data_IF_360083625327
#
_entry.id   IF_360083625327
#
_cell.length_a   1.000
_cell.length_b   1.000
_cell.length_c   1.000
_cell.angle_alpha   90.00
_cell.angle_beta   90.00
_cell.angle_gamma   90.00
#
_symmetry.space_group_name_H-M   'P 1'
#
loop_
_entity.id
_entity.type
_entity.pdbx_description
1 polymer ?
#
# COMPACT_ATOMS: atom_id res chain seq x y z
N UNK A 1 -23.27 -4.71 -3.01
CA UNK A 1 -22.62 -4.53 -4.63
C UNK A 1 -21.16 -5.14 -4.21
N UNK A 2 -20.39 -5.28 -3.18
CA UNK A 2 -19.38 -5.57 -3.41
C UNK A 2 -19.40 -7.11 -3.28
N UNK A 3 -20.49 -8.23 -2.59
CA UNK A 3 -20.41 -9.66 -2.54
C UNK A 3 -20.86 -9.82 -3.98
N UNK A 4 -21.48 -9.42 -4.99
CA UNK A 4 -22.28 -9.44 -6.10
C UNK A 4 -21.15 -9.26 -6.85
N UNK A 5 -20.44 -8.40 -7.22
CA UNK A 5 -19.02 -8.39 -7.38
C UNK A 5 -17.76 -9.53 -7.27
N UNK A 6 -17.77 -9.94 -6.30
CA UNK A 6 -16.88 -10.68 -5.32
C UNK A 6 -17.64 -12.14 -6.48
N UNK A 7 -19.40 -12.05 -6.42
CA UNK A 7 -19.80 -13.61 -6.80
C UNK A 7 -19.47 -13.95 -8.06
N UNK A 8 -19.35 -12.85 -9.28
CA UNK A 8 -19.51 -12.65 -10.28
C UNK A 8 -17.71 -13.08 -10.93
N UNK A 9 -16.82 -12.62 -10.25
CA UNK A 9 -15.41 -12.43 -10.53
C UNK A 9 -14.38 -13.67 -9.87
N UNK A 10 -15.46 -14.33 -9.10
CA UNK A 10 -14.92 -15.26 -8.02
C UNK A 10 -13.38 -15.83 -8.80
N UNK A 11 -13.37 -16.46 -9.72
CA UNK A 11 -11.87 -17.37 -10.15
C UNK A 11 -10.98 -16.43 -10.33
N UNK A 12 -11.26 -15.16 -11.01
CA UNK A 12 -10.04 -13.71 -11.48
C UNK A 12 -9.32 -13.67 -9.88
N UNK A 13 -10.45 -12.96 -8.94
CA UNK A 13 -10.22 -12.83 -7.42
C UNK A 13 -9.29 -13.80 -6.82
N UNK A 14 -9.81 -14.96 -6.74
CA UNK A 14 -9.13 -16.53 -6.61
C UNK A 14 -7.54 -16.62 -6.88
N UNK A 15 -7.56 -16.04 -8.33
CA UNK A 15 -5.89 -16.51 -8.86
C UNK A 15 -5.15 -14.69 -8.58
N UNK A 16 -5.84 -14.12 -8.38
CA UNK A 16 -4.98 -12.85 -8.11
C UNK A 16 -4.69 -13.14 -6.39
N UNK A 17 -5.76 -13.80 -5.48
CA UNK A 17 -5.22 -14.04 -3.61
C UNK A 17 -3.77 -15.12 -3.94
N UNK A 18 -4.36 -15.88 -4.73
CA UNK A 18 -2.96 -16.93 -5.31
C UNK A 18 -1.92 -16.77 -5.54
N UNK A 19 -1.58 -15.49 -6.14
CA UNK A 19 -0.34 -14.82 -6.81
C UNK A 19 0.38 -14.03 -5.65
N UNK A 20 -0.77 -13.23 -5.25
CA UNK A 20 -0.38 -12.10 -3.83
C UNK A 20 0.24 -13.08 -2.63
N UNK A 21 -0.38 -14.40 -2.24
CA UNK A 21 0.04 -15.31 -1.29
C UNK A 21 1.94 -15.95 -1.73
N UNK A 22 1.58 -16.11 -3.16
CA UNK A 22 3.05 -16.60 -3.77
C UNK A 22 4.15 -15.54 -3.44
N UNK A 23 4.00 -14.56 -4.13
CA UNK A 23 4.80 -13.52 -3.81
C UNK A 23 5.00 -12.94 -1.98
N UNK A 24 3.78 -12.98 -1.03
CA UNK A 24 4.56 -12.81 0.12
C UNK A 24 5.54 -14.28 0.83
N UNK A 25 5.20 -15.26 0.24
CA UNK A 25 6.16 -16.35 0.47
C UNK A 25 7.47 -16.28 0.12
N UNK A 26 7.66 -15.97 -1.36
CA UNK A 26 9.23 -15.51 -1.84
C UNK A 26 9.58 -14.68 -1.24
N UNK A 27 8.85 -13.72 -0.94
CA UNK A 27 9.42 -12.10 0.13
C UNK A 27 10.04 -12.76 1.42
N UNK A 28 8.89 -13.35 2.25
CA UNK A 28 9.44 -14.54 3.98
C UNK A 28 10.68 -14.98 3.50
N UNK A 29 10.64 -16.13 2.51
CA UNK A 29 11.70 -16.84 2.37
C UNK A 29 12.68 -15.86 1.71
N UNK A 30 12.98 -15.27 1.17
CA UNK A 30 14.11 -14.14 0.98
C UNK A 30 14.99 -13.80 2.26
N UNK A 31 14.01 -13.42 3.15
CA UNK A 31 14.13 -13.04 4.34
C UNK A 31 14.90 -14.15 5.25
N UNK A 32 14.61 -15.72 5.20
CA UNK A 32 15.39 -16.28 5.98
C UNK A 32 17.24 -16.68 5.19
N UNK A 33 16.77 -16.68 3.75
CA UNK A 33 17.88 -17.00 2.61
C UNK A 33 19.13 -15.94 3.06
N UNK A 34 18.56 -14.70 3.11
CA UNK A 34 19.90 -13.55 3.07
C UNK A 34 19.95 -14.01 4.47
N UNK A 35 19.81 -14.22 5.64
CA UNK A 35 20.36 -14.73 6.83
C UNK A 35 21.22 -15.84 6.67
N UNK A 36 20.61 -16.60 5.99
CA UNK A 36 21.71 -18.17 5.54
C UNK A 36 23.00 -17.29 5.27
N UNK A 37 22.46 -16.87 4.35
CA UNK A 37 23.58 -16.53 3.52
C UNK A 37 24.65 -15.28 4.05
N UNK A 38 24.53 -14.49 4.86
CA UNK A 38 25.27 -13.31 6.34
C UNK A 38 26.06 -14.78 6.75
N UNK A 39 25.86 -16.05 7.10
CA UNK A 39 25.80 -16.72 8.24
C UNK A 39 26.78 -17.17 7.54
N UNK A 40 27.08 -17.89 6.51
CA UNK A 40 27.63 -18.53 5.13
C UNK A 40 29.23 -17.61 5.12
N UNK A 41 28.91 -16.27 5.07
CA UNK A 41 30.04 -15.72 5.13
C UNK A 41 30.49 -15.08 5.85
N UNK A 42 30.56 -15.13 7.29
CA UNK A 42 30.91 -15.26 8.67
C UNK A 42 31.53 -16.55 9.08
N UNK A 43 31.20 -17.91 8.28
CA UNK A 43 31.91 -18.75 8.41
C UNK A 43 33.06 -18.84 7.31
N UNK A 44 33.19 -18.16 6.32
CA UNK A 44 34.02 -18.11 5.31
C UNK A 44 34.03 -19.00 4.63
N UNK A 45 32.76 -20.10 4.17
CA UNK A 45 32.12 -21.07 3.41
C UNK A 45 31.83 -20.68 2.39
N UNK A 46 32.72 -20.00 1.11
CA UNK A 46 32.18 -19.29 -0.04
C UNK A 46 31.96 -20.39 -1.06
N UNK A 47 31.37 -21.86 -1.07
CA UNK A 47 30.82 -22.46 -1.77
C UNK A 47 29.09 -22.68 -1.43
N UNK A 48 28.84 -22.35 -0.30
CA UNK A 48 27.92 -22.26 0.47
C UNK A 48 26.75 -21.24 0.01
N UNK A 49 28.08 -19.57 0.52
CA UNK A 49 27.40 -18.32 -0.47
C UNK A 49 27.04 -18.07 -1.55
N UNK A 50 28.23 -18.62 -2.55
CA UNK A 50 27.61 -18.93 -3.76
C UNK A 50 26.20 -19.09 -3.41
N UNK A 51 25.75 -20.38 -3.66
CA UNK A 51 24.78 -21.28 -3.37
C UNK A 51 23.50 -20.33 -2.91
N UNK A 52 23.92 -20.12 -1.65
CA UNK A 52 22.54 -18.80 -1.18
C UNK A 52 22.52 -17.89 -1.98
N UNK A 53 23.45 -16.94 -2.60
CA UNK A 53 23.43 -15.57 -3.21
C UNK A 53 22.44 -16.61 -4.34
N UNK A 54 22.64 -17.46 -4.95
CA UNK A 54 21.88 -17.81 -6.70
C UNK A 54 20.79 -17.94 -5.71
N UNK A 55 20.32 -18.45 -5.14
CA UNK A 55 18.69 -18.74 -4.56
C UNK A 55 18.06 -17.47 -3.89
N UNK A 56 18.34 -16.80 -3.41
CA UNK A 56 18.24 -15.73 -3.37
C UNK A 56 17.79 -14.63 -4.68
N UNK A 57 18.65 -14.69 -5.51
CA UNK A 57 18.18 -14.17 -6.56
C UNK A 57 17.07 -14.67 -7.48
N UNK A 58 17.31 -15.88 -7.58
CA UNK A 58 15.90 -16.26 -8.28
C UNK A 58 14.40 -16.34 -7.25
N UNK A 59 14.67 -16.26 -5.98
CA UNK A 59 13.68 -15.71 -5.30
C UNK A 59 13.31 -14.88 -5.26
N UNK A 60 14.34 -13.11 -5.33
CA UNK A 60 13.66 -12.05 -6.06
C UNK A 60 12.94 -11.72 -7.31
N UNK A 61 13.48 -12.73 -8.08
CA UNK A 61 13.02 -12.42 -9.58
C UNK A 61 11.45 -13.32 -9.49
N UNK A 62 11.04 -14.31 -8.73
CA UNK A 62 10.16 -14.68 -9.43
C UNK A 62 8.74 -14.10 -8.33
N UNK A 63 9.37 -13.56 -7.00
CA UNK A 63 9.07 -12.27 -6.11
C UNK A 63 8.39 -10.95 -7.20
N UNK A 64 9.23 -10.75 -7.93
CA UNK A 64 8.40 -9.58 -9.08
C UNK A 64 7.66 -10.06 -9.99
N UNK A 65 7.92 -10.91 -10.32
CA UNK A 65 7.28 -11.87 -11.50
C UNK A 65 5.81 -11.94 -10.54
N UNK A 66 5.26 -12.41 -9.89
CA UNK A 66 4.40 -12.73 -8.80
C UNK A 66 3.90 -11.75 -8.67
N UNK A 67 4.24 -10.24 -8.29
CA UNK A 67 3.97 -9.21 -7.75
C UNK A 67 3.22 -8.07 -9.05
N UNK A 68 4.41 -8.73 -10.15
CA UNK A 68 4.21 -7.65 -11.74
C UNK A 68 2.70 -8.52 -12.22
N UNK A 69 2.76 -9.93 -12.37
CA UNK A 69 1.21 -10.25 -12.51
C UNK A 69 0.27 -10.20 -11.83
N UNK A 70 0.67 -10.27 -10.43
CA UNK A 70 -1.05 -9.65 -9.45
C UNK A 70 -1.26 -8.39 -9.74
N UNK A 71 -0.37 -7.22 -9.77
CA UNK A 71 -0.59 -5.63 -10.34
C UNK A 71 -1.38 -6.11 -11.78
N UNK A 72 -1.29 -6.92 -12.87
CA UNK A 72 -1.86 -6.90 -14.10
C UNK A 72 -3.01 -7.56 -14.17
N UNK A 73 -3.31 -8.23 -13.00
CA UNK A 73 -4.26 -9.11 -13.19
C UNK A 73 -5.65 -8.24 -12.16
N UNK A 74 -4.65 -7.41 -11.20
CA UNK A 74 -5.64 -6.56 -10.53
C UNK A 74 -6.63 -5.03 -11.22
N UNK A 75 -5.36 -4.93 -12.29
CA UNK A 75 -5.72 -3.89 -12.94
C UNK A 75 -7.15 -4.22 -14.13
N UNK A 76 -6.59 -5.50 -14.89
CA UNK A 76 -7.88 -6.24 -15.39
C UNK A 76 -8.82 -6.30 -15.10
N UNK A 77 -8.81 -7.18 -13.75
CA UNK A 77 -10.22 -6.88 -13.12
C UNK A 77 -10.81 -5.74 -12.47
N UNK A 78 -10.19 -4.81 -12.51
CA UNK A 78 -11.07 -3.46 -12.52
C UNK A 78 -11.21 -3.16 -13.70
N UNK A 79 -11.10 -2.84 -14.74
CA UNK A 79 -11.07 -3.00 -16.24
C UNK A 79 -12.37 -3.34 -16.62
N UNK A 80 -13.07 -4.69 -16.26
CA UNK A 80 -13.89 -5.41 -16.23
C UNK A 80 -14.71 -4.75 -15.63
N UNK A 81 -14.74 -4.37 -14.51
CA UNK A 81 -15.63 -4.07 -13.67
C UNK A 81 -15.79 -2.87 -13.71
N UNK A 82 -15.14 -1.88 -14.24
CA UNK A 82 -15.77 -0.75 -14.90
C UNK A 82 -16.75 -0.64 -16.43
N UNK A 83 -15.71 -1.64 -17.11
CA UNK A 83 -17.05 -2.00 -18.57
C UNK A 83 -18.42 -2.45 -17.90
N UNK A 84 -18.24 -3.35 -17.00
CA UNK A 84 -19.59 -3.68 -16.47
C UNK A 84 -20.83 -2.68 -16.24
N UNK A 85 -20.37 -2.01 -15.11
CA UNK A 85 -20.87 -0.64 -14.62
C UNK A 85 -21.37 0.32 -15.67
N UNK A 86 -20.44 0.79 -16.74
CA UNK A 86 -20.52 1.55 -17.83
C UNK A 86 -21.59 0.73 -18.82
N UNK A 87 -21.71 -0.71 -18.80
CA UNK A 87 -22.79 -1.21 -19.99
C UNK A 87 -23.90 -0.95 -19.00
N UNK A 88 -24.36 -1.59 -17.72
CA UNK A 88 -24.93 -1.02 -16.86
C UNK A 88 -26.03 0.08 -17.02
N UNK A 89 -24.87 1.13 -17.01
CA UNK A 89 -25.38 2.45 -16.97
C UNK A 89 -25.93 2.94 -18.09
N UNK A 90 -25.52 2.69 -18.94
CA UNK A 90 -26.08 2.69 -20.34
C UNK A 90 -27.17 2.33 -20.66
N UNK A 91 -27.49 0.59 -20.32
CA UNK A 91 -28.29 0.23 -20.74
C UNK A 91 -29.77 0.50 -19.74
N UNK A 92 -29.56 1.28 -18.53
CA UNK A 92 -30.69 2.13 -17.48
C UNK A 92 -31.06 3.53 -18.18
N UNK A 93 -29.91 3.87 -18.46
CA UNK A 93 -30.15 4.98 -19.61
C UNK A 93 -31.22 4.91 -20.65
N UNK A 94 -30.52 4.12 -21.35
CA UNK A 94 -31.75 3.75 -22.52
C UNK A 94 -32.85 3.40 -22.25
N UNK A 95 -33.19 2.78 -21.45
CA UNK A 95 -34.56 2.53 -21.00
C UNK A 95 -35.43 3.29 -20.43
N UNK A 96 -34.64 4.43 -20.07
CA UNK A 96 -35.49 6.07 -19.36
C UNK A 96 -36.12 6.58 -20.53
N UNK A 97 -37.18 7.26 -19.79
CA UNK A 97 -38.19 7.76 -21.19
C UNK A 97 -37.46 9.34 -21.43
N UNK A 98 -37.58 10.00 -22.44
CA UNK A 98 -37.17 11.36 -22.99
C UNK A 98 -37.13 12.13 -22.30
N UNK A 99 -38.37 12.40 -21.56
CA UNK A 99 -38.42 13.21 -20.16
C UNK A 99 -37.80 12.92 -18.93
N UNK A 100 -36.95 11.94 -18.54
CA UNK A 100 -36.52 12.11 -17.50
C UNK A 100 -34.90 12.02 -18.12
N UNK A 101 -34.01 11.97 -19.07
CA UNK A 101 -33.14 12.09 -19.64
C UNK A 101 -32.65 13.53 -20.05
N UNK A 102 -33.92 14.44 -20.10
CA UNK A 102 -34.12 15.95 -20.58
C UNK A 102 -33.67 16.30 -19.44
N UNK A 103 -34.24 16.26 -18.01
CA UNK A 103 -34.41 16.66 -16.92
C UNK A 103 -33.19 16.39 -16.34
N UNK A 104 -32.19 15.14 -16.34
CA UNK A 104 -30.95 15.02 -15.65
C UNK A 104 -29.75 15.71 -16.30
N UNK A 105 -29.12 16.14 -15.66
CA UNK A 105 -27.80 16.77 -15.92
C UNK A 105 -26.66 15.73 -16.81
N UNK A 106 -26.80 16.46 -17.91
CA UNK A 106 -26.01 14.92 -18.63
C UNK A 106 -23.97 14.86 -18.07
N UNK A 107 -23.95 16.79 -17.65
CA UNK A 107 -22.60 16.69 -17.41
C UNK A 107 -22.81 16.21 -15.73
N UNK A 108 -23.24 15.90 -15.66
CA UNK A 108 -23.18 15.00 -13.78
C UNK A 108 -22.80 13.42 -14.22
N UNK A 109 -23.61 12.58 -15.50
CA UNK A 109 -23.21 11.61 -15.80
C UNK A 109 -22.25 11.55 -16.62
N UNK A 110 -21.61 12.51 -16.79
CA UNK A 110 -20.23 12.24 -18.27
C UNK A 110 -18.99 12.46 -16.46
N UNK A 111 -18.95 13.53 -15.93
CA UNK A 111 -18.67 13.45 -14.52
C UNK A 111 -18.19 12.04 -13.84
N UNK A 112 -19.57 11.44 -13.84
CA UNK A 112 -19.37 10.10 -12.55
C UNK A 112 -19.06 9.01 -13.49
N UNK A 113 -18.68 9.12 -15.33
CA UNK A 113 -18.26 8.45 -16.01
C UNK A 113 -16.67 8.29 -15.79
N UNK A 114 -16.23 9.60 -15.99
CA UNK A 114 -14.61 10.09 -16.47
C UNK A 114 -14.31 10.44 -15.19
N UNK A 115 -14.44 10.44 -13.87
CA UNK A 115 -13.69 11.05 -12.64
C UNK A 115 -14.71 9.68 -11.70
N UNK A 116 -15.39 9.56 -11.14
CA UNK A 116 -16.43 9.09 -10.11
C UNK A 116 -15.58 7.58 -10.34
N UNK A 117 -15.43 6.62 -11.81
CA UNK A 117 -15.28 5.86 -12.03
C UNK A 117 -13.65 5.28 -11.98
N UNK A 118 -12.84 6.40 -12.53
CA UNK A 118 -11.20 6.18 -12.48
C UNK A 118 -10.91 6.36 -10.66
N UNK A 119 -11.55 7.25 -10.17
CA UNK A 119 -11.24 6.78 -8.56
C UNK A 119 -11.87 5.85 -7.90
N UNK A 120 -12.45 4.90 -8.53
CA UNK A 120 -13.13 3.97 -7.66
C UNK A 120 -12.20 2.40 -8.23
N UNK A 121 -11.62 2.82 -9.53
CA UNK A 121 -10.66 1.64 -10.03
C UNK A 121 -9.33 1.51 -9.29
N UNK A 122 -8.73 3.25 -8.89
CA UNK A 122 -7.66 3.45 -8.36
C UNK A 122 -7.97 2.86 -6.61
N UNK A 123 -8.71 2.79 -5.80
CA UNK A 123 -9.20 3.01 -4.81
C UNK A 123 -9.33 1.02 -4.42
N UNK A 124 -9.76 0.14 -5.33
CA UNK A 124 -9.88 -1.01 -5.69
C UNK A 124 -8.62 -1.66 -5.52
N UNK A 125 -7.71 -1.18 -6.66
CA UNK A 125 -6.42 -1.40 -6.61
C UNK A 125 -5.80 -2.11 -5.48
N UNK A 126 -5.58 -0.91 -4.67
CA UNK A 126 -4.83 -0.29 -2.48
C UNK A 126 -6.02 -1.73 -2.45
N UNK A 127 -7.43 -2.03 -2.54
CA UNK A 127 -8.10 -2.70 -1.89
C UNK A 127 -7.41 -4.12 -1.93
N UNK A 128 -7.05 -4.61 -3.09
CA UNK A 128 -6.60 -5.68 -3.96
C UNK A 128 -5.34 -6.23 -3.00
N UNK A 129 -4.26 -4.88 -3.34
CA UNK A 129 -2.94 -4.84 -2.74
C UNK A 129 -3.06 -4.87 -1.36
N UNK A 130 -3.82 -4.41 -0.64
CA UNK A 130 -3.68 -4.34 1.09
C UNK A 130 -3.93 -6.03 1.61
N UNK A 131 -4.88 -6.80 0.62
CA UNK A 131 -5.01 -8.07 1.45
C UNK A 131 -4.20 -8.58 1.45
N UNK A 132 -2.78 -8.68 1.35
CA UNK A 132 -1.50 -9.32 1.21
C UNK A 132 -1.17 -8.89 2.78
N UNK A 133 -1.34 -8.03 3.05
CA UNK A 133 -0.96 -7.41 4.79
C UNK A 133 -1.19 -8.24 5.68
N UNK A 134 -2.04 -8.81 6.02
CA UNK A 134 -2.38 -9.73 6.96
C UNK A 134 -1.49 -10.84 6.60
N UNK A 135 -1.37 -11.61 5.91
CA UNK A 135 -0.25 -12.88 5.46
C UNK A 135 0.83 -12.57 5.70
N UNK A 136 1.53 -10.96 5.44
CA UNK A 136 2.98 -10.80 4.91
C UNK A 136 2.94 -10.32 6.37
N UNK A 137 2.05 -9.98 7.73
CA UNK A 137 2.21 -9.66 8.73
C UNK A 137 2.35 -11.12 9.54
N UNK A 138 1.52 -11.85 9.35
CA UNK A 138 1.68 -13.28 10.25
C UNK A 138 2.72 -13.58 9.67
N UNK A 139 3.06 -13.98 8.65
CA UNK A 139 4.29 -14.71 7.87
C UNK A 139 5.74 -13.81 8.78
N UNK A 140 5.67 -12.73 9.05
CA UNK A 140 7.01 -12.09 9.86
C UNK A 140 6.71 -12.26 10.96
N UNK A 141 5.73 -12.19 11.79
CA UNK A 141 5.38 -12.47 13.04
C UNK A 141 6.15 -14.42 13.69
N UNK A 142 5.68 -15.22 12.38
CA UNK A 142 5.88 -16.34 13.45
C UNK A 142 7.62 -16.24 12.79
N UNK A 143 8.68 -15.95 11.97
CA UNK A 143 10.11 -15.93 11.63
C UNK A 143 10.24 -15.10 12.66
N UNK A 144 9.75 -13.80 13.26
CA UNK A 144 10.48 -13.17 13.74
C UNK A 144 10.11 -13.83 15.47
N UNK A 145 8.94 -14.31 15.91
CA UNK A 145 9.17 -15.02 17.22
C UNK A 145 9.87 -16.32 17.09
N UNK A 146 10.18 -16.66 16.18
CA UNK A 146 10.85 -18.47 15.99
C UNK A 146 12.39 -18.02 16.25
N UNK A 147 12.81 -16.57 15.96
CA UNK A 147 14.20 -16.27 16.04
C UNK A 147 14.73 -15.34 17.19
N UNK A 148 14.25 -14.37 17.49
CA UNK A 148 14.15 -13.72 18.72
C UNK A 148 13.31 -13.59 19.91
N UNK A 149 12.65 -15.17 19.99
CA UNK A 149 11.45 -15.44 20.93
C UNK A 149 10.69 -14.16 21.04
N UNK A 150 10.37 -13.67 22.38
CA UNK A 150 9.31 -13.06 22.68
C UNK A 150 9.49 -11.53 22.49
N UNK A 151 11.24 -11.40 22.43
CA UNK A 151 11.68 -10.08 21.88
C UNK A 151 11.07 -9.46 20.33
N UNK A 152 10.78 -10.33 19.61
CA UNK A 152 10.08 -10.38 18.04
C UNK A 152 8.98 -9.98 18.06
N UNK A 153 8.23 -10.29 19.18
CA UNK A 153 6.91 -9.49 19.97
C UNK A 153 6.72 -7.91 19.32
N UNK A 154 7.69 -7.56 20.04
CA UNK A 154 8.20 -5.90 20.18
C UNK A 154 8.74 -5.34 19.04
N UNK A 155 9.29 -6.37 17.98
CA UNK A 155 9.28 -5.83 16.64
C UNK A 155 7.94 -5.26 15.80
N UNK A 156 6.93 -5.91 16.45
CA UNK A 156 5.45 -6.05 15.60
C UNK A 156 4.60 -4.71 16.15
N UNK A 157 5.14 -5.11 17.78
CA UNK A 157 4.54 -4.06 18.62
C UNK A 157 4.39 -2.35 18.44
N UNK A 158 5.75 -2.13 17.76
CA UNK A 158 5.98 -0.70 17.26
C UNK A 158 5.01 -0.22 15.99
N UNK A 159 5.41 -0.76 15.20
CA UNK A 159 4.12 -0.37 13.56
C UNK A 159 3.13 -0.27 14.29
N UNK A 160 2.46 -1.46 15.18
CA UNK A 160 1.21 -1.62 15.44
C UNK A 160 0.88 -0.10 15.94
N UNK A 161 1.55 0.42 16.97
CA UNK A 161 1.17 1.32 17.68
C UNK A 161 1.40 3.08 17.09
N UNK A 162 1.97 2.88 15.82
CA UNK A 162 2.48 4.11 15.27
C UNK A 162 1.13 4.49 14.19
N UNK A 163 0.68 2.76 13.78
CA UNK A 163 -0.69 3.05 12.54
C UNK A 163 -2.48 3.78 12.99
N UNK A 164 -2.58 3.76 14.30
CA UNK A 164 -3.39 4.77 14.83
C UNK A 164 -3.08 6.74 14.67
N UNK A 165 -1.71 6.40 15.28
CA UNK A 165 -1.02 7.83 14.96
C UNK A 165 -1.40 8.52 13.18
N UNK A 166 -1.05 7.61 12.57
CA UNK A 166 -1.12 7.44 10.95
C UNK A 166 -2.31 8.03 10.45
N UNK A 167 -3.04 6.87 10.82
CA UNK A 167 -4.62 7.10 10.68
C UNK A 167 -5.18 8.37 11.23
N UNK A 168 -4.85 8.72 12.41
CA UNK A 168 -5.49 10.43 12.93
C UNK A 168 -5.23 11.20 11.70
N UNK A 169 -3.18 11.02 11.26
CA UNK A 169 -2.98 12.19 10.48
C UNK A 169 -4.34 12.15 9.27
N UNK A 170 -4.06 11.28 8.79
CA UNK A 170 -5.10 10.92 7.45
C UNK A 170 -6.14 11.68 7.66
N UNK A 171 -7.24 11.24 8.70
CA UNK A 171 -8.39 11.67 8.43
C UNK A 171 -8.03 13.73 9.09
N UNK A 172 -7.38 14.15 9.54
CA UNK A 172 -7.32 15.26 9.62
C UNK A 172 -7.11 16.11 8.08
N UNK A 173 -5.81 15.49 7.97
CA UNK A 173 -5.97 15.69 6.15
C UNK A 173 -7.02 15.84 4.93
N UNK A 174 -8.18 14.69 5.03
CA UNK A 174 -8.82 14.45 5.08
C UNK A 174 -9.76 15.77 5.33
N UNK A 175 -10.09 16.24 5.69
CA UNK A 175 -11.20 17.13 6.50
C UNK A 175 -10.62 18.52 6.29
N UNK A 176 -9.25 18.81 5.75
CA UNK A 176 -8.42 19.78 5.62
C UNK A 176 -9.08 20.17 3.84
N UNK A 177 -8.77 18.54 3.59
CA UNK A 177 -9.41 18.75 1.64
C UNK A 177 -10.18 19.02 1.60
N UNK A 178 -11.45 18.25 2.03
CA UNK A 178 -12.76 18.86 1.92
C UNK A 178 -12.73 20.26 1.63
N UNK A 179 -12.24 21.29 2.92
CA UNK A 179 -12.25 22.69 2.65
C UNK A 179 -12.00 23.29 1.45
N UNK A 180 -10.79 22.44 0.86
CA UNK A 180 -10.23 22.99 -0.23
C UNK A 180 -11.51 22.86 -1.57
N UNK A 181 -11.54 21.49 -1.60
CA UNK A 181 -12.39 21.10 -2.35
C UNK A 181 -13.73 22.43 -2.49
N UNK A 182 -14.14 22.87 -1.53
CA UNK A 182 -14.79 23.49 -1.37
C UNK A 182 -14.29 25.35 -2.08
N UNK A 183 -13.18 25.45 -1.65
CA UNK A 183 -12.43 26.74 -2.28
C UNK A 183 -12.48 26.71 -3.92
N UNK A 184 -12.10 25.64 -3.97
CA UNK A 184 -12.04 25.13 -5.68
C UNK A 184 -13.63 25.30 -6.42
N UNK A 185 -14.20 24.86 -5.14
CA UNK A 185 -15.61 25.01 -6.26
C UNK A 185 -16.10 26.03 -6.79
N UNK A 186 -16.24 26.93 -5.44
CA UNK A 186 -16.57 28.33 -5.55
C UNK A 186 -15.55 29.39 -6.62
N UNK A 187 -13.94 28.81 -6.66
CA UNK A 187 -13.48 29.34 -7.79
C UNK A 187 -13.98 29.42 -9.09
N UNK A 188 -13.77 27.91 -9.71
CA UNK A 188 -14.58 27.21 -10.48
C UNK A 188 -15.83 28.13 -11.52
N UNK A 189 -16.61 27.93 -10.47
CA UNK A 189 -18.12 28.39 -10.24
C UNK A 189 -18.04 30.23 -10.87
N UNK A 190 -17.12 30.56 -9.80
CA UNK A 190 -16.90 32.57 -10.51
C UNK A 190 -15.98 32.45 -11.47
N UNK A 191 -15.22 31.86 -12.00
CA UNK A 191 -14.76 31.60 -13.35
C UNK A 191 -15.40 31.73 -14.87
N UNK A 192 -16.29 30.25 -14.67
CA UNK A 192 -17.56 29.92 -15.23
C UNK A 192 -18.51 31.20 -15.54
N UNK A 193 -18.96 31.79 -14.53
CA UNK A 193 -19.51 32.85 -14.65
C UNK A 193 -18.92 34.63 -15.49
N UNK A 194 -17.81 34.39 -15.36
CA UNK A 194 -16.98 35.06 -16.04
C UNK A 194 -16.66 35.31 -17.70
N UNK A 195 -16.24 33.76 -17.32
CA UNK A 195 -16.74 33.37 -19.25
C UNK A 195 -17.37 33.12 -20.23
N UNK A 196 -18.64 32.81 -19.37
CA UNK A 196 -20.15 33.33 -20.09
C UNK A 196 -20.80 34.65 -19.47
N UNK A 197 -20.20 35.45 -19.37
CA UNK A 197 -20.48 36.89 -19.32
C UNK A 197 -19.32 37.71 -19.69
N UNK A 198 -18.17 37.11 -20.48
CA UNK A 198 -17.41 37.61 -20.67
C UNK A 198 -17.38 38.97 -21.79
N UNK A 199 -18.09 38.86 -22.27
CA UNK A 199 -18.62 40.22 -23.12
C UNK A 199 -18.82 41.45 -22.28
N UNK A 200 -19.29 41.18 -21.09
CA UNK A 200 -19.58 42.20 -20.30
C UNK A 200 -19.20 42.80 -19.26
N UNK A 201 -17.82 41.60 -18.98
CA UNK A 201 -16.71 41.78 -18.01
C UNK A 201 -15.66 42.73 -19.62
N UNK A 202 -15.36 42.38 -20.34
CA UNK A 202 -14.72 43.55 -21.46
C UNK A 202 -15.49 44.80 -21.50
N UNK A 203 -16.80 44.76 -22.08
CA UNK A 203 -17.80 46.19 -21.88
C UNK A 203 -17.25 47.29 -20.76
N UNK A 204 -17.52 46.38 -19.38
CA UNK A 204 -17.43 47.08 -17.93
C UNK A 204 -15.93 47.36 -17.86
N UNK A 205 -14.69 46.71 -17.97
CA UNK A 205 -13.18 46.94 -17.75
C UNK A 205 -13.51 46.18 -16.51
N UNK A 206 -14.20 44.79 -16.05
CA UNK A 206 -14.33 44.62 -14.90
C UNK A 206 -13.71 43.29 -14.42
N UNK A 207 -12.37 43.14 -15.29
CA UNK A 207 -10.91 42.10 -15.50
C UNK A 207 -10.47 42.55 -13.73
N UNK A 208 -9.49 43.39 -13.59
CA UNK A 208 -9.15 43.68 -12.43
C UNK A 208 -10.40 43.53 -10.77
N UNK A 209 -11.48 43.38 -10.68
CA UNK A 209 -12.02 43.13 -9.80
C UNK A 209 -12.30 41.94 -9.74
N UNK A 210 -12.82 40.78 -10.89
CA UNK A 210 -12.51 39.83 -10.91
C UNK A 210 -11.48 38.90 -10.44
N UNK A 211 -10.48 39.43 -11.00
CA UNK A 211 -9.26 38.74 -10.81
C UNK A 211 -8.87 39.12 -9.39
N UNK A 212 -9.08 40.29 -8.38
CA UNK A 212 -9.20 40.04 -7.37
C UNK A 212 -10.11 39.13 -6.33
N UNK A 213 -10.73 38.95 -6.97
CA UNK A 213 -11.63 37.44 -6.09
C UNK A 213 -11.60 36.37 -6.09
N UNK A 214 -11.03 36.05 -7.69
CA UNK A 214 -10.36 34.59 -7.92
C UNK A 214 -9.10 34.36 -7.27
N UNK A 215 -7.99 35.47 -6.99
CA UNK A 215 -6.92 35.38 -6.42
C UNK A 215 -6.56 35.30 -5.12
N UNK A 216 -8.05 36.06 -3.97
CA UNK A 216 -8.25 35.68 -3.25
C UNK A 216 -8.39 34.32 -2.84
N UNK A 217 -9.53 33.79 -3.33
CA UNK A 217 -10.14 32.45 -3.32
C UNK A 217 -8.65 31.41 -3.62
N UNK A 218 -8.31 31.76 -4.56
CA UNK A 218 -6.59 30.93 -4.79
C UNK A 218 -5.78 31.01 -3.62
N UNK A 219 -5.74 31.94 -3.07
CA UNK A 219 -4.25 32.14 -1.72
C UNK A 219 -5.63 31.33 -0.50
N UNK A 220 -6.65 31.16 -0.48
CA UNK A 220 -6.94 30.35 0.71
C UNK A 220 -6.50 28.71 -0.10
N UNK A 221 -7.30 28.65 -1.16
CA UNK A 221 -7.08 27.26 -1.84
C UNK A 221 -5.53 26.66 -1.31
N UNK A 222 -4.44 27.57 -1.57
CA UNK A 222 -3.22 27.57 -1.48
C UNK A 222 -2.48 26.94 -0.38
N UNK A 223 -2.87 28.35 0.95
CA UNK A 223 -2.40 27.85 2.17
C UNK A 223 -2.86 26.46 2.80
N UNK A 224 -4.31 26.34 2.14
CA UNK A 224 -4.65 24.83 2.40
C UNK A 224 -4.04 23.96 2.22
N UNK A 225 -3.64 24.14 0.83
CA UNK A 225 -3.00 22.63 0.43
C UNK A 225 -1.75 22.70 0.73
N UNK A 226 -0.75 23.52 1.27
CA UNK A 226 0.51 23.93 1.50
C UNK A 226 0.31 22.84 3.07
N UNK A 227 -0.72 22.96 3.95
CA UNK A 227 -0.74 22.43 5.38
C UNK A 227 -1.39 20.80 4.94
N UNK A 228 -1.98 20.53 3.64
CA UNK A 228 -2.29 18.74 3.61
C UNK A 228 -0.95 18.38 3.23
N UNK A 229 -0.03 19.34 2.40
CA UNK A 229 1.42 18.36 1.83
C UNK A 229 2.62 18.56 3.17
N UNK A 230 2.04 19.11 3.94
CA UNK A 230 3.03 19.09 5.16
C UNK A 230 2.72 17.71 6.04
N UNK A 231 1.19 17.55 6.27
CA UNK A 231 0.93 16.83 6.84
C UNK A 231 1.13 15.43 6.41
N UNK A 232 1.15 15.23 4.77
CA UNK A 232 1.47 14.13 4.15
C UNK A 232 2.16 13.72 4.04
N UNK A 233 3.54 14.77 4.28
CA UNK A 233 5.15 14.65 4.33
C UNK A 233 5.98 14.05 5.55
N UNK A 234 4.57 14.56 6.86
CA UNK A 234 4.83 13.99 8.12
C UNK A 234 4.74 12.86 8.12
N UNK A 235 3.49 12.55 7.74
CA UNK A 235 3.04 10.66 7.50
C UNK A 235 4.32 9.85 6.89
N UNK A 236 4.58 10.33 5.32
CA UNK A 236 5.74 9.75 4.95
C UNK A 236 6.99 9.35 5.96
N UNK A 237 7.38 10.46 6.06
CA UNK A 237 8.64 10.57 7.29
C UNK A 237 8.47 9.66 8.22
N UNK A 238 7.34 9.55 9.32
CA UNK A 238 6.66 8.49 10.22
C UNK A 238 6.49 6.88 9.65
N UNK A 239 6.46 7.00 8.24
CA UNK A 239 5.86 5.81 8.32
C UNK A 239 7.35 5.06 7.30
N UNK A 240 7.81 6.01 7.02
CA UNK A 240 9.80 5.31 6.59
C UNK A 240 10.49 4.81 7.67
N UNK A 241 10.06 5.81 8.78
CA UNK A 241 11.54 6.16 9.53
C UNK A 241 10.97 4.75 10.78
N UNK A 242 9.47 3.64 10.34
CA UNK A 242 8.60 3.05 11.33
C UNK A 242 9.70 1.78 11.39
N UNK A 243 10.79 1.38 10.34
CA UNK A 243 11.16 0.42 10.38
C UNK A 243 12.41 0.56 11.07
N UNK A 244 13.01 1.19 11.44
CA UNK A 244 14.11 2.50 12.16
C UNK A 244 14.20 2.41 13.20
N UNK A 245 12.49 2.71 13.53
CA UNK A 245 12.31 2.60 15.12
C UNK A 245 11.96 1.20 15.58
N UNK A 246 11.60 0.15 14.70
CA UNK A 246 11.22 -0.78 15.31
C UNK A 246 12.13 -1.89 15.48
N UNK A 247 13.46 -1.45 14.49
CA UNK A 247 14.82 -2.39 15.03
C UNK A 247 15.59 -1.62 16.18
N UNK A 248 15.47 -0.13 16.16
CA UNK A 248 16.24 0.48 17.34
C UNK A 248 15.77 -0.01 18.38
N UNK A 249 14.50 -0.30 18.97
CA UNK A 249 13.66 -0.50 19.65
C UNK A 249 13.93 -2.21 20.47
N UNK A 250 13.77 -3.00 19.15
CA UNK A 250 14.51 -4.34 19.58
C UNK A 250 15.46 -4.82 19.70
N UNK A 251 16.53 -4.29 19.15
CA UNK A 251 18.08 -4.13 20.13
C UNK A 251 17.93 -3.38 21.45
N UNK A 252 17.20 -2.11 21.30
CA UNK A 252 17.32 -1.76 22.75
C UNK A 252 16.64 -2.70 23.93
N UNK A 253 16.04 -3.78 23.80
CA UNK A 253 15.35 -4.92 24.57
C UNK A 253 16.10 -6.21 24.63
N UNK A 254 16.70 -6.22 23.59
CA UNK A 254 17.54 -7.59 23.57
C UNK A 254 18.55 -7.12 24.22
N UNK A 255 19.72 -5.89 24.16
CA UNK A 255 20.39 -5.66 25.06
C UNK A 255 20.28 -5.72 26.98
N UNK A 256 18.52 -4.86 27.25
CA UNK A 256 18.49 -4.96 28.27
C UNK A 256 17.90 -6.31 28.59
N UNK A 257 17.67 -6.94 28.23
CA UNK A 257 17.27 -8.43 28.49
C UNK A 257 18.41 -9.55 28.48
N UNK A 258 19.55 -9.28 28.18
CA UNK A 258 20.39 -9.83 27.75
C UNK A 258 20.33 -11.35 26.77
N UNK A 259 19.09 -11.29 26.00
CA UNK A 259 18.70 -12.56 25.16
C UNK A 259 19.59 -12.26 24.14
N UNK A 260 20.49 -11.50 23.57
CA UNK A 260 21.40 -11.69 22.06
C UNK A 260 22.58 -12.65 23.11
N UNK A 261 22.57 -12.66 24.02
CA UNK A 261 23.63 -13.97 24.97
C UNK A 261 22.82 -15.30 24.69
N UNK A 262 21.96 -15.28 24.80
CA UNK A 262 21.25 -16.61 25.21
C UNK A 262 21.10 -17.55 23.87
N UNK A 263 20.60 -16.70 22.84
CA UNK A 263 19.97 -17.05 21.54
C UNK A 263 21.32 -17.40 21.14
N UNK A 264 22.43 -16.94 21.07
CA UNK A 264 24.10 -17.19 20.40
C UNK A 264 24.40 -18.52 21.39
N UNK A 265 24.29 -18.79 22.40
CA UNK A 265 24.72 -20.06 23.30
C UNK A 265 23.59 -20.94 22.76
N UNK A 266 22.09 -20.66 22.92
CA UNK A 266 21.61 -22.07 22.84
C UNK A 266 21.74 -22.38 21.30
N UNK A 267 21.90 -21.55 20.29
CA UNK A 267 22.33 -21.56 18.61
C UNK A 267 23.44 -22.67 18.57
N UNK A 268 24.58 -22.00 19.84
CA UNK A 268 25.75 -23.11 19.56
C UNK A 268 25.82 -23.98 20.27
N UNK A 269 24.91 -24.37 21.04
CA UNK A 269 24.79 -25.63 21.84
C UNK A 269 23.96 -26.74 20.41
N UNK A 270 22.90 -25.98 20.20
CA UNK A 270 22.29 -27.08 19.20
C UNK A 270 22.88 -27.30 17.90
N UNK A 271 23.86 -26.28 17.61
CA UNK A 271 24.51 -27.08 16.91
C UNK A 271 25.65 -28.33 16.73
N UNK A 272 26.33 -27.94 17.90
CA UNK A 272 27.24 -28.50 18.81
C UNK A 272 26.48 -29.92 18.61
N UNK A 273 25.52 -30.43 19.50
CA UNK A 273 24.16 -31.59 20.05
C UNK A 273 24.06 -32.16 18.27
N UNK A 274 24.33 -30.98 17.06
CA UNK A 274 23.84 -32.34 15.41
C UNK A 274 24.91 -32.93 15.37
N UNK A 275 26.30 -31.69 15.70
CA UNK A 275 26.90 -32.66 15.21
C UNK A 275 27.95 -33.70 16.09
N UNK A 276 27.59 -33.39 17.13
CA UNK A 276 27.92 -35.25 17.97
C UNK A 276 26.86 -35.96 17.55
N UNK A 277 25.76 -35.68 17.30
CA UNK A 277 25.22 -36.80 16.77
C UNK A 277 25.42 -37.38 15.40
N UNK A 278 25.75 -36.62 14.89
CA UNK A 278 25.98 -36.96 13.04
C UNK A 278 27.08 -37.58 13.26
N UNK A 279 28.23 -37.25 13.97
CA UNK A 279 29.51 -38.06 14.58
C UNK A 279 29.16 -39.30 14.63
N UNK A 280 28.20 -39.48 16.13
CA UNK A 280 28.30 -40.85 16.85
C UNK A 280 27.57 -41.93 15.62
N UNK A 281 26.47 -41.41 14.87
CA UNK A 281 25.73 -42.07 13.93
C UNK A 281 26.86 -42.63 12.87
N UNK A 282 27.76 -41.79 12.77
CA UNK A 282 28.68 -42.31 11.36
C UNK A 282 30.03 -43.47 12.15
N UNK A 283 29.72 -43.63 13.16
CA UNK A 283 30.79 -44.49 13.91
C UNK A 283 29.95 -45.78 14.17
N UNK A 284 28.75 -45.73 14.16
CA UNK A 284 27.98 -46.47 14.93
C UNK A 284 27.72 -47.82 13.24
N UNK A 285 28.15 -46.84 11.89
CA UNK A 285 28.23 -47.60 10.48
C UNK A 285 29.09 -48.09 9.76
N UNK A 286 30.20 -47.95 10.91
CA UNK A 286 31.34 -48.63 10.59
C UNK A 286 31.96 -49.84 10.92
#
# INVERSE_FOLDING_TARGET
MFSILMSTYKMEVLALCLLMILESACRLGSSVVIQRLIQSLLDNDKSLAYMYAGIELVLLLLAAVFRNNAFTEASLLNARVRSSFVFLLYQRVSRCSQFVVRNTDMGKLINMLAGDFNTMEAKMTMLFTSLTFPFTLLGAAAILVNRLGWVGLVCIAVPLIILPFQSLIGRVNGKILQKVNGFKDKRVKIISEVIEGIRFVKLYAWELAFNRIIGTLRSAEVNHYIRIYLGQSFERALANSTTIWSAFVCFLVMHYTGVSQLSQTILYHRNHDLYENDAISCFDRG
#
